data_IF_393503407695
#
_entry.id   IF_393503407695
#
_cell.length_a   1.000
_cell.length_b   1.000
_cell.length_c   1.000
_cell.angle_alpha   90.00
_cell.angle_beta   90.00
_cell.angle_gamma   90.00
#
_symmetry.space_group_name_H-M   'P 1'
#
loop_
_entity.id
_entity.type
_entity.pdbx_description
1 polymer ?
#
# COMPACT_ATOMS: atom_id res chain seq x y z
N UNK A 1 -10.32 2.18 9.42
CA UNK A 1 -9.40 3.42 10.07
C UNK A 1 -8.80 4.02 8.33
N UNK A 2 -8.17 4.58 7.56
CA UNK A 2 -6.92 4.66 7.29
C UNK A 2 -5.88 5.09 8.01
N UNK A 3 -4.87 4.44 7.92
CA UNK A 3 -3.73 4.88 7.78
C UNK A 3 -2.53 4.97 6.96
N UNK A 4 -1.34 5.29 7.50
CA UNK A 4 -0.21 6.49 6.49
C UNK A 4 0.45 5.14 6.19
N UNK A 5 1.38 5.03 5.20
CA UNK A 5 2.63 4.55 4.64
C UNK A 5 3.45 5.72 3.95
N UNK A 6 4.97 4.97 3.83
CA UNK A 6 5.74 5.82 2.78
C UNK A 6 6.17 4.64 1.92
N UNK A 7 6.57 4.97 0.88
CA UNK A 7 7.03 4.01 -0.65
C UNK A 7 8.87 3.99 0.05
N UNK A 8 9.13 2.94 0.74
CA UNK A 8 10.46 2.57 0.68
C UNK A 8 11.40 2.52 -0.77
N UNK A 9 10.66 1.58 -1.24
CA UNK A 9 11.43 0.90 -2.57
C UNK A 9 10.67 0.50 -3.39
N UNK A 10 10.98 1.04 -5.01
CA UNK A 10 10.34 1.07 -6.09
C UNK A 10 10.50 -0.18 -6.72
N UNK A 11 9.46 -0.95 -7.38
CA UNK A 11 9.54 -1.82 -8.43
C UNK A 11 9.64 -1.69 -9.78
N UNK A 12 11.12 -2.63 -10.39
CA UNK A 12 10.73 -2.05 -11.43
C UNK A 12 9.49 -2.45 -12.54
N UNK A 13 8.72 -3.12 -12.48
CA UNK A 13 7.00 -2.54 -12.59
C UNK A 13 6.36 -2.10 -12.55
N UNK A 14 5.31 -1.15 -12.93
CA UNK A 14 4.57 -0.33 -11.69
C UNK A 14 3.19 -0.81 -11.44
N UNK A 15 3.06 -0.72 -10.21
CA UNK A 15 1.72 -1.36 -9.69
C UNK A 15 0.53 -0.87 -10.84
N UNK A 16 -0.64 -2.50 -10.24
CA UNK A 16 -2.15 -1.78 -11.46
C UNK A 16 -3.07 -1.94 -10.46
N UNK A 17 -3.51 -1.03 -10.52
CA UNK A 17 -4.45 -0.53 -9.60
C UNK A 17 -5.67 -1.49 -10.00
N UNK A 18 -6.80 -1.46 -9.32
CA UNK A 18 -7.78 -2.26 -9.19
C UNK A 18 -8.43 -2.03 -11.02
N UNK A 19 -8.76 -0.88 -11.36
CA UNK A 19 -9.29 0.10 -12.54
C UNK A 19 -8.38 -0.33 -13.54
N UNK A 20 -7.27 -0.79 -13.57
CA UNK A 20 -6.12 -0.73 -14.45
C UNK A 20 -5.64 0.07 -14.81
N UNK A 21 -5.40 1.36 -14.09
CA UNK A 21 -4.48 2.34 -13.95
C UNK A 21 -2.98 1.63 -13.52
N UNK A 22 -1.97 2.17 -13.84
CA UNK A 22 -0.96 1.94 -13.57
C UNK A 22 -0.23 2.74 -13.09
N UNK A 23 0.74 2.56 -11.49
CA UNK A 23 1.51 3.67 -10.98
C UNK A 23 2.85 3.27 -10.43
N UNK A 24 3.94 4.34 -10.44
CA UNK A 24 5.22 3.37 -10.24
C UNK A 24 5.55 4.49 -9.52
N UNK A 25 5.06 4.88 -8.06
CA UNK A 25 5.36 5.75 -6.82
C UNK A 25 6.92 6.35 -6.86
N UNK A 26 7.91 7.48 -6.79
CA UNK A 26 9.18 7.31 -6.10
C UNK A 26 9.06 7.08 -4.82
N UNK A 27 10.04 6.56 -4.45
CA UNK A 27 10.49 6.74 -3.17
C UNK A 27 10.00 7.46 -1.87
N UNK A 28 9.59 7.63 -0.82
CA UNK A 28 9.35 8.52 -0.16
C UNK A 28 7.54 9.29 -0.81
N UNK A 29 6.97 8.44 -1.26
CA UNK A 29 6.00 9.06 -1.74
C UNK A 29 4.81 8.37 -0.24
N UNK A 30 3.84 9.39 0.17
CA UNK A 30 2.93 8.87 1.23
C UNK A 30 2.34 8.30 0.79
N UNK A 31 1.14 7.18 0.99
CA UNK A 31 0.34 6.32 0.31
C UNK A 31 -0.48 6.15 1.87
N UNK A 32 -2.34 6.14 1.26
CA UNK A 32 -3.28 5.84 2.59
C UNK A 32 -2.89 4.39 2.44
N UNK A 33 -3.85 3.71 3.57
CA UNK A 33 -3.69 1.97 3.08
C UNK A 33 -4.99 1.94 4.44
N UNK A 34 -5.42 0.55 4.43
CA UNK A 34 -6.54 0.06 5.37
C UNK A 34 -6.15 -1.59 5.30
N UNK A 35 -6.35 -2.35 6.62
CA UNK A 35 -6.55 -3.57 6.68
C UNK A 35 -7.27 -4.21 6.77
N UNK A 36 -7.66 -5.25 5.72
CA UNK A 36 -8.11 -6.09 5.36
C UNK A 36 -7.93 -7.67 5.95
N UNK A 37 -8.43 -8.14 6.95
CA UNK A 37 -8.18 -9.38 6.93
C UNK A 37 -9.06 -10.15 6.33
N UNK A 38 -7.98 -11.61 5.65
CA UNK A 38 -8.20 -12.20 5.06
C UNK A 38 -9.36 -13.31 5.83
N UNK A 39 -9.67 -13.68 7.03
CA UNK A 39 -9.92 -14.59 7.79
C UNK A 39 -9.65 -16.00 7.51
N UNK A 40 -9.31 -16.50 6.75
CA UNK A 40 -9.15 -17.64 6.33
C UNK A 40 -7.98 -18.13 6.66
N UNK A 41 -6.76 -17.91 6.53
CA UNK A 41 -5.35 -18.31 6.80
C UNK A 41 -4.58 -17.37 7.26
N UNK A 42 -5.03 -16.44 7.98
CA UNK A 42 -4.63 -15.56 8.91
C UNK A 42 -3.57 -14.55 7.83
N UNK A 43 -3.65 -14.22 6.36
CA UNK A 43 -3.18 -13.47 5.60
C UNK A 43 -4.33 -12.95 5.48
N UNK A 44 -3.29 -11.27 5.77
CA UNK A 44 -4.09 -10.02 5.80
C UNK A 44 -3.12 -9.59 4.41
N UNK A 45 -4.60 -8.72 4.24
CA UNK A 45 -4.29 -7.91 2.55
C UNK A 45 -4.50 -6.81 2.91
N UNK A 46 -3.89 -5.37 2.27
CA UNK A 46 -3.93 -4.23 2.47
C UNK A 46 -4.20 -3.87 1.38
N UNK A 47 -5.25 -2.62 1.32
CA UNK A 47 -6.06 -1.40 -0.07
C UNK A 47 -5.16 -0.64 0.14
N UNK A 48 -4.64 0.06 -0.92
CA UNK A 48 -3.77 0.69 -0.73
C UNK A 48 -3.73 1.67 -1.61
N UNK A 49 -4.10 3.17 -1.18
CA UNK A 49 -4.49 4.01 -2.35
C UNK A 49 -3.57 5.02 -2.25
N UNK A 50 -3.07 5.14 -3.81
CA UNK A 50 -2.01 6.42 -3.81
C UNK A 50 -2.88 7.90 -4.07
N UNK A 51 -1.87 9.08 -3.90
CA UNK A 51 -2.14 9.95 -4.08
C UNK A 51 -2.49 10.35 -5.44
N UNK A 52 -3.69 10.86 -5.77
CA UNK A 52 -4.13 11.49 -7.43
C UNK A 52 -4.55 10.17 -8.35
N UNK A 53 -4.81 8.92 -7.63
CA UNK A 53 -5.53 8.11 -8.16
C UNK A 53 -6.88 7.53 -7.72
N UNK A 54 -8.03 7.72 -8.61
CA UNK A 54 -9.07 7.41 -8.07
C UNK A 54 -8.94 6.19 -7.39
N UNK A 55 -8.45 4.67 -8.15
CA UNK A 55 -8.75 3.60 -7.40
C UNK A 55 -8.01 3.06 -6.57
N UNK A 56 -7.31 1.86 -6.24
CA UNK A 56 -6.59 1.27 -5.32
C UNK A 56 -6.12 -0.16 -5.44
N UNK A 57 -5.08 -0.73 -5.03
CA UNK A 57 -4.49 -2.09 -5.04
C UNK A 57 -4.70 -2.97 -3.86
N UNK A 58 -4.68 -3.90 -4.26
CA UNK A 58 -4.84 -4.89 -2.81
C UNK A 58 -3.25 -5.24 -2.80
N UNK A 59 -2.76 -5.88 -2.09
CA UNK A 59 -0.98 -6.41 -1.76
C UNK A 59 -1.56 -7.06 -0.93
N UNK A 60 -0.41 -8.31 -0.49
CA UNK A 60 -0.14 -8.75 0.73
C UNK A 60 0.28 -8.26 1.73
N UNK A 61 0.56 -8.77 2.68
CA UNK A 61 1.01 -8.00 4.02
C UNK A 61 2.63 -8.26 3.51
N UNK A 62 3.21 -9.46 3.32
CA UNK A 62 4.56 -9.49 2.71
C UNK A 62 5.00 -8.36 2.06
N UNK A 63 4.01 -8.51 0.39
CA UNK A 63 4.71 -7.24 -0.29
C UNK A 63 4.57 -6.14 0.36
N UNK A 64 3.36 -5.24 0.64
CA UNK A 64 3.61 -4.37 1.43
C UNK A 64 4.61 -4.22 2.17
N UNK A 65 5.31 -4.91 3.24
CA UNK A 65 6.34 -4.85 3.94
C UNK A 65 7.19 -4.61 3.20
N UNK A 66 7.29 -4.79 1.68
CA UNK A 66 8.61 -5.17 1.15
C UNK A 66 8.62 -3.80 0.54
N UNK A 67 7.93 -3.24 0.34
CA UNK A 67 7.95 -2.04 -0.35
C UNK A 67 7.39 -0.50 -0.15
N UNK A 68 6.50 -0.66 1.36
CA UNK A 68 6.05 0.35 2.58
C UNK A 68 6.73 -0.07 3.69
N UNK A 69 6.54 1.27 4.01
CA UNK A 69 6.94 0.91 5.43
C UNK A 69 5.84 1.65 6.77
N UNK A 70 4.96 1.69 7.41
CA UNK A 70 4.02 2.38 8.11
C UNK A 70 4.57 3.94 8.50
N UNK A 71 3.83 4.73 8.83
CA UNK A 71 4.08 6.16 8.95
C UNK A 71 4.10 5.53 11.14
N UNK A 72 4.93 5.50 11.83
CA UNK A 72 4.61 4.92 13.16
C UNK A 72 4.23 6.10 13.77
N UNK A 73 3.55 6.48 14.54
CA UNK A 73 2.68 7.75 14.96
C UNK A 73 3.80 8.15 16.06
N UNK A 74 4.48 8.20 15.99
CA UNK A 74 5.21 8.14 17.03
C UNK A 74 4.97 9.43 17.76
N UNK A 75 4.43 9.89 17.59
CA UNK A 75 3.96 10.65 17.95
C UNK A 75 3.33 10.36 19.18
N UNK A 76 2.97 9.71 19.00
CA UNK A 76 2.94 9.49 20.14
C UNK A 76 3.20 9.31 21.16
#
# INVERSE_FOLDING_TARGET
MMKLAKVIKRQSIPWILDNGDTVNPPVGTTVQYEELPSGKRGDYWRRVYFPGYASHMMVSMIAFNRYFEDFFDEIS
#
